data_IF_441505807272
#
_entry.id   IF_441505807272
#
_cell.length_a   1.000
_cell.length_b   1.000
_cell.length_c   1.000
_cell.angle_alpha   90.00
_cell.angle_beta   90.00
_cell.angle_gamma   90.00
#
_symmetry.space_group_name_H-M   'P 1'
#
loop_
_entity.id
_entity.type
_entity.pdbx_description
1 polymer ?
#
# COMPACT_ATOMS: atom_id res chain seq x y z
N UNK A 1 -4.29 -19.06 38.37
CA UNK A 1 -5.39 -18.84 36.94
C UNK A 1 -4.38 -19.59 36.11
N UNK A 2 -5.10 -20.43 35.67
CA UNK A 2 -4.40 -21.72 34.80
C UNK A 2 -4.00 -20.45 33.26
N UNK A 3 -2.80 -21.27 32.78
CA UNK A 3 -2.06 -20.90 31.28
C UNK A 3 -2.99 -21.24 30.11
N UNK A 4 -4.13 -20.43 29.97
CA UNK A 4 -4.81 -20.95 28.44
C UNK A 4 -3.92 -20.79 26.73
N UNK A 5 -2.65 -20.71 27.08
CA UNK A 5 -1.76 -20.74 25.66
C UNK A 5 -1.26 -21.43 25.36
N UNK A 6 -0.79 -22.82 26.51
CA UNK A 6 0.39 -23.81 26.58
C UNK A 6 -0.97 -24.78 26.33
N UNK A 7 -1.88 -25.11 26.49
CA UNK A 7 -2.43 -26.46 25.72
C UNK A 7 -3.24 -26.59 24.72
N UNK A 8 -3.16 -25.51 23.66
CA UNK A 8 -3.51 -25.56 22.11
C UNK A 8 -2.62 -26.27 21.05
N UNK A 9 -1.50 -26.36 21.52
CA UNK A 9 -0.13 -26.71 20.73
C UNK A 9 0.09 -28.19 20.49
N UNK A 10 -0.71 -29.17 20.44
CA UNK A 10 -0.59 -30.37 20.00
C UNK A 10 -1.17 -31.34 19.46
N UNK A 11 -0.92 -31.38 17.84
CA UNK A 11 -0.94 -32.53 17.03
C UNK A 11 -0.36 -32.49 15.82
N UNK A 12 0.21 -33.30 15.01
CA UNK A 12 1.58 -33.71 14.34
C UNK A 12 0.52 -33.95 12.91
N UNK A 13 1.16 -33.97 11.79
CA UNK A 13 0.86 -34.81 10.32
C UNK A 13 -0.31 -35.03 9.60
N UNK A 14 -0.29 -33.84 8.34
CA UNK A 14 -0.73 -34.58 7.41
C UNK A 14 -0.88 -33.39 5.83
N UNK A 15 0.13 -34.33 4.57
CA UNK A 15 0.51 -33.42 4.17
C UNK A 15 -1.30 -33.07 2.71
N UNK A 16 -2.39 -33.83 2.91
CA UNK A 16 -3.79 -33.01 2.77
C UNK A 16 -4.75 -32.01 3.26
N UNK A 17 -3.98 -32.09 4.73
CA UNK A 17 -4.52 -30.96 5.57
C UNK A 17 -4.12 -29.38 4.90
N UNK A 18 -3.09 -29.45 4.38
CA UNK A 18 -2.46 -27.76 3.17
C UNK A 18 -3.29 -27.30 2.76
N UNK A 19 -3.91 -27.97 1.74
CA UNK A 19 -5.15 -26.98 1.07
C UNK A 19 -6.42 -26.57 1.89
N UNK A 20 -6.69 -27.24 2.98
CA UNK A 20 -7.88 -26.68 3.98
C UNK A 20 -7.35 -25.57 5.06
N UNK A 21 -6.07 -25.74 5.66
CA UNK A 21 -5.65 -24.59 6.34
C UNK A 21 -5.38 -23.15 5.85
N UNK A 22 -5.86 -23.12 4.22
CA UNK A 22 -5.72 -21.95 4.10
C UNK A 22 -6.95 -20.66 3.94
N UNK A 23 -7.77 -21.63 4.57
CA UNK A 23 -9.14 -20.78 5.34
C UNK A 23 -9.14 -20.98 6.19
N UNK A 24 -8.23 -21.14 7.24
CA UNK A 24 -8.03 -20.84 8.88
C UNK A 24 -8.12 -19.18 9.20
N UNK A 25 -8.48 -18.39 9.66
CA UNK A 25 -7.87 -17.16 10.13
C UNK A 25 -6.76 -17.70 11.55
N UNK A 26 -5.44 -16.95 11.30
CA UNK A 26 -4.95 -17.22 12.71
C UNK A 26 -5.46 -16.43 13.74
N UNK A 27 -5.31 -17.76 14.68
CA UNK A 27 -6.54 -17.50 16.00
C UNK A 27 -6.47 -16.32 16.63
N UNK A 28 -5.22 -15.24 16.23
CA UNK A 28 -4.65 -14.07 17.30
C UNK A 28 -5.63 -13.07 16.44
N UNK A 29 -5.93 -13.52 14.87
CA UNK A 29 -6.53 -12.31 14.01
C UNK A 29 -8.15 -12.46 14.41
N UNK A 30 -8.51 -13.87 14.60
CA UNK A 30 -9.39 -14.33 14.72
C UNK A 30 -10.20 -13.77 15.94
N UNK A 31 -9.55 -13.97 17.55
CA UNK A 31 -9.24 -13.40 18.32
C UNK A 31 -9.69 -11.98 18.58
N UNK A 32 -8.64 -10.64 17.53
CA UNK A 32 -9.08 -9.62 17.62
C UNK A 32 -10.26 -9.27 16.42
N UNK A 33 -10.82 -9.81 15.42
CA UNK A 33 -11.81 -9.61 14.53
C UNK A 33 -12.99 -9.76 15.64
N UNK A 34 -13.02 -10.62 16.61
CA UNK A 34 -14.49 -11.28 17.39
C UNK A 34 -13.98 -10.74 18.65
N UNK A 35 -13.43 -9.87 18.95
CA UNK A 35 -12.87 -9.59 20.22
C UNK A 35 -14.45 -9.37 21.21
N UNK A 36 -15.26 -9.09 20.30
CA UNK A 36 -16.49 -9.12 21.66
C UNK A 36 -16.99 -10.63 21.90
N UNK A 37 -16.58 -11.80 21.02
CA UNK A 37 -17.06 -13.12 21.23
C UNK A 37 -16.35 -14.00 22.35
N UNK A 38 -15.02 -13.44 21.80
CA UNK A 38 -13.73 -14.26 22.90
C UNK A 38 -13.86 -14.15 24.44
N UNK A 39 -14.01 -15.21 24.64
CA UNK A 39 -14.49 -15.40 26.56
C UNK A 39 -12.70 -15.12 27.27
N UNK A 40 -13.14 -13.80 27.54
CA UNK A 40 -12.05 -12.99 28.87
C UNK A 40 -11.18 -12.22 28.30
N UNK A 41 -11.10 -12.29 26.59
CA UNK A 41 -10.97 -10.84 26.01
C UNK A 41 -11.53 -9.58 26.16
N UNK A 42 -12.68 -9.73 25.54
CA UNK A 42 -13.44 -9.02 25.76
C UNK A 42 -13.42 -7.19 24.91
N UNK A 43 -12.54 -7.11 24.80
CA UNK A 43 -11.82 -6.32 24.56
C UNK A 43 -10.34 -6.15 23.34
N UNK A 44 -10.40 -5.59 22.35
CA UNK A 44 -9.18 -5.46 21.13
C UNK A 44 -8.05 -5.15 21.91
N UNK A 45 -7.69 -4.05 23.02
CA UNK A 45 -6.79 -4.31 23.51
C UNK A 45 -6.26 -5.32 24.16
N UNK A 46 -6.79 -6.26 24.54
CA UNK A 46 -6.45 -7.16 25.26
C UNK A 46 -5.87 -8.22 24.13
N UNK A 47 -6.61 -8.37 23.48
CA UNK A 47 -6.06 -8.93 22.30
C UNK A 47 -4.70 -9.00 22.15
N UNK A 48 -3.73 -7.64 22.30
CA UNK A 48 -3.00 -7.64 21.59
C UNK A 48 -1.43 -7.82 23.02
N UNK A 49 -2.32 -7.62 24.07
CA UNK A 49 -1.45 -7.96 25.30
C UNK A 49 -1.21 -9.49 25.54
N UNK A 50 -2.17 -9.79 25.25
CA UNK A 50 -1.66 -11.62 25.67
C UNK A 50 -0.96 -12.16 24.16
N UNK A 51 -1.35 -11.99 23.04
CA UNK A 51 -0.79 -11.86 21.62
C UNK A 51 0.88 -11.72 21.70
N UNK A 52 1.12 -10.54 22.32
CA UNK A 52 2.36 -10.27 22.14
C UNK A 52 3.32 -10.56 23.99
N UNK A 53 2.65 -11.05 24.60
CA UNK A 53 2.88 -11.18 25.96
C UNK A 53 3.43 -10.14 26.88
N UNK A 54 2.10 -8.70 26.34
CA UNK A 54 2.72 -8.06 27.14
C UNK A 54 2.92 -7.37 28.85
N UNK A 55 2.04 -8.73 29.32
CA UNK A 55 1.77 -8.16 30.59
C UNK A 55 3.09 -8.87 31.53
N UNK A 56 3.62 -9.39 30.24
CA UNK A 56 5.32 -9.73 30.95
C UNK A 56 6.46 -9.33 30.20
N UNK A 57 6.16 -8.64 29.43
CA UNK A 57 7.19 -8.00 28.98
C UNK A 57 8.00 -6.76 29.96
N UNK A 58 8.96 -6.81 29.88
CA UNK A 58 9.90 -5.87 30.68
C UNK A 58 9.96 -4.57 30.08
N UNK A 59 9.62 -3.89 30.78
CA UNK A 59 9.69 -2.42 30.38
C UNK A 59 10.86 -1.40 30.19
N UNK A 60 11.63 -1.65 28.87
CA UNK A 60 12.75 -0.83 28.23
C UNK A 60 12.72 0.37 28.80
N UNK A 61 11.57 1.04 29.09
CA UNK A 61 11.33 2.24 29.70
C UNK A 61 12.49 2.50 31.00
N UNK A 62 12.69 1.86 31.60
CA UNK A 62 13.57 2.25 32.81
C UNK A 62 15.26 2.01 32.44
N UNK A 63 15.78 1.03 31.32
CA UNK A 63 16.85 1.48 30.65
C UNK A 63 17.23 2.59 29.97
N UNK A 64 15.78 3.67 29.68
CA UNK A 64 16.56 4.78 28.57
C UNK A 64 16.53 5.95 29.69
N UNK A 65 15.91 6.00 30.72
CA UNK A 65 16.55 6.98 31.90
C UNK A 65 16.00 6.09 33.55
N UNK A 66 17.30 5.71 33.85
CA UNK A 66 16.94 5.22 35.79
C UNK A 66 16.58 6.22 36.69
N UNK A 67 16.95 7.83 36.43
CA UNK A 67 16.56 8.36 37.04
C UNK A 67 14.71 8.52 36.66
N UNK A 68 13.88 8.60 35.39
CA UNK A 68 12.43 8.54 36.17
C UNK A 68 11.87 6.91 36.14
N UNK A 69 11.22 6.17 37.08
CA UNK A 69 11.08 5.00 37.37
C UNK A 69 9.89 5.17 36.42
N UNK A 70 9.43 5.89 35.63
CA UNK A 70 8.33 5.87 34.54
C UNK A 70 9.07 6.03 32.85
N UNK A 71 9.98 6.08 32.94
CA UNK A 71 11.24 6.26 32.06
C UNK A 71 10.89 7.61 31.02
N UNK A 72 11.45 7.79 30.30
CA UNK A 72 11.33 8.93 29.68
C UNK A 72 9.63 9.98 28.57
N UNK A 73 9.61 10.20 28.20
CA UNK A 73 8.40 10.72 27.84
C UNK A 73 7.67 10.05 26.44
N UNK A 74 8.70 9.33 25.65
CA UNK A 74 9.04 8.78 24.16
C UNK A 74 8.97 7.00 24.80
N UNK A 75 9.18 6.61 25.59
CA UNK A 75 9.24 5.37 26.48
C UNK A 75 8.43 5.05 27.47
N UNK A 76 7.75 6.25 28.29
CA UNK A 76 6.35 6.25 28.92
C UNK A 76 4.84 5.65 27.86
N UNK A 77 4.79 4.40 27.96
CA UNK A 77 3.42 3.66 27.72
C UNK A 77 2.18 4.48 28.18
N UNK A 78 1.39 5.50 27.54
CA UNK A 78 0.81 6.31 28.33
C UNK A 78 -0.30 5.27 27.85
N UNK A 79 -1.87 5.00 28.86
CA UNK A 79 -2.83 4.50 28.67
C UNK A 79 -3.92 5.33 28.00
N UNK A 80 -4.16 5.20 26.73
CA UNK A 80 -5.15 5.86 25.93
C UNK A 80 -6.98 6.49 26.70
N UNK A 81 -7.09 7.32 26.21
CA UNK A 81 -8.37 7.70 27.06
C UNK A 81 -9.42 7.17 26.66
N UNK A 82 -9.48 6.45 25.24
CA UNK A 82 -10.45 5.50 24.62
C UNK A 82 -10.15 4.56 24.17
N UNK A 83 -10.42 3.37 24.81
CA UNK A 83 -9.87 2.02 24.73
C UNK A 83 -10.59 1.43 23.24
N UNK A 84 -11.50 0.77 23.07
CA UNK A 84 -11.88 0.26 21.85
C UNK A 84 -13.03 0.68 21.34
N UNK A 85 -13.78 0.02 20.00
CA UNK A 85 -15.16 0.40 20.17
C UNK A 85 -16.05 -0.37 20.40
N UNK A 86 -15.57 -1.74 21.23
CA UNK A 86 -16.28 -2.16 22.24
C UNK A 86 -16.66 -1.60 23.02
N UNK A 87 -15.62 -1.61 24.08
CA UNK A 87 -16.27 -0.63 25.23
C UNK A 87 -16.47 1.12 24.95
N UNK A 88 -16.10 1.61 24.27
CA UNK A 88 -16.71 2.75 23.73
C UNK A 88 -17.28 3.34 22.03
N UNK A 89 -18.42 2.16 22.02
CA UNK A 89 -18.79 2.61 20.33
C UNK A 89 -19.27 3.64 19.93
N UNK A 90 -19.58 4.53 20.99
CA UNK A 90 -19.77 6.13 20.31
C UNK A 90 -18.92 7.01 20.02
N UNK A 91 -17.74 6.55 20.04
CA UNK A 91 -15.85 7.28 19.95
C UNK A 91 -15.87 6.68 18.26
N UNK A 92 -16.21 5.57 18.02
CA UNK A 92 -15.85 5.18 16.73
C UNK A 92 -17.14 5.01 15.73
N UNK A 93 -18.27 5.34 16.24
CA UNK A 93 -19.42 5.61 15.08
C UNK A 93 -19.18 6.57 13.59
N UNK A 94 -18.37 7.16 13.92
CA UNK A 94 -17.90 8.10 13.04
C UNK A 94 -17.01 7.39 11.53
N UNK A 95 -16.89 5.57 11.85
CA UNK A 95 -15.99 4.86 11.14
C UNK A 95 -17.06 3.91 10.81
N UNK A 96 -17.96 3.56 11.32
CA UNK A 96 -19.12 3.12 10.90
C UNK A 96 -19.71 3.01 9.46
N UNK A 97 -18.52 3.06 8.60
CA UNK A 97 -19.04 2.87 7.10
C UNK A 97 -20.12 1.69 6.68
N UNK A 98 -20.67 2.18 6.07
CA UNK A 98 -21.96 1.80 5.13
C UNK A 98 -20.70 0.77 4.04
N UNK A 99 -21.24 -1.10 4.42
CA UNK A 99 -20.49 -1.27 3.60
C UNK A 99 -20.39 -0.50 1.87
N UNK A 100 -19.45 -0.51 1.43
CA UNK A 100 -18.75 0.20 0.11
C UNK A 100 -18.82 -1.12 -0.96
N UNK A 101 -20.06 -0.44 -1.53
CA UNK A 101 -20.35 -1.65 -2.82
C UNK A 101 -19.24 -2.11 -3.29
N UNK A 102 -18.19 -2.73 -3.65
CA UNK A 102 -17.30 -2.94 -4.11
C UNK A 102 -17.45 -3.00 -5.34
N UNK A 103 -16.98 -1.93 -5.96
CA UNK A 103 -17.08 -1.95 -7.48
C UNK A 103 -16.53 -2.92 -8.20
N UNK A 104 -17.16 -3.68 -8.75
CA UNK A 104 -16.84 -5.00 -9.67
C UNK A 104 -15.69 -3.92 -10.70
N UNK A 105 -14.69 -4.47 -10.78
CA UNK A 105 -13.59 -4.32 -11.31
C UNK A 105 -13.72 -5.43 -12.60
N UNK A 106 -13.28 -5.29 -13.85
CA UNK A 106 -13.01 -5.93 -14.89
C UNK A 106 -12.51 -6.96 -14.63
N UNK A 107 -13.05 -8.34 -14.77
CA UNK A 107 -11.96 -9.77 -15.23
C UNK A 107 -10.96 -9.48 -16.23
N UNK A 108 -10.21 -9.57 -15.93
CA UNK A 108 -8.54 -9.38 -16.98
C UNK A 108 -8.12 -10.74 -16.92
N UNK A 109 -8.52 -11.15 -18.93
CA UNK A 109 -7.63 -12.36 -19.32
C UNK A 109 -6.14 -12.14 -18.98
N UNK A 110 -5.21 -12.92 -17.96
CA UNK A 110 -3.34 -12.80 -19.01
C UNK A 110 -2.99 -12.82 -19.89
N UNK A 111 -2.34 -12.10 -20.33
CA UNK A 111 -1.73 -11.81 -21.34
C UNK A 111 -0.17 -11.27 -21.26
N UNK A 112 0.07 -11.55 -22.38
CA UNK A 112 2.19 -10.86 -22.36
C UNK A 112 2.00 -9.79 -22.83
N UNK A 113 2.89 -8.56 -21.99
CA UNK A 113 2.81 -7.97 -22.35
C UNK A 113 3.61 -7.54 -23.34
N UNK A 114 3.28 -6.90 -24.35
CA UNK A 114 3.57 -6.05 -25.76
C UNK A 114 4.43 -4.62 -25.83
N UNK A 115 5.07 -4.46 -26.86
CA UNK A 115 5.79 -3.31 -26.76
C UNK A 115 4.92 -2.02 -26.45
N UNK A 116 3.59 -1.84 -26.64
CA UNK A 116 3.07 -0.30 -26.42
C UNK A 116 2.41 -0.60 -25.49
N UNK A 117 2.30 -2.04 -24.76
CA UNK A 117 2.65 -2.11 -22.77
C UNK A 117 3.10 -1.54 -22.32
N UNK A 118 4.62 -1.93 -22.71
CA UNK A 118 5.73 -1.23 -22.11
C UNK A 118 6.10 -0.05 -22.14
N UNK A 119 5.91 0.64 -23.21
CA UNK A 119 6.07 1.93 -23.79
C UNK A 119 5.13 2.70 -22.69
N UNK A 120 3.55 2.40 -22.42
CA UNK A 120 2.34 3.10 -21.55
C UNK A 120 3.60 3.19 -20.76
N UNK A 121 3.49 1.66 -20.01
CA UNK A 121 4.43 1.37 -18.51
C UNK A 121 5.59 2.29 -18.28
N UNK A 122 6.71 2.73 -19.36
CA UNK A 122 7.71 3.59 -18.92
C UNK A 122 7.22 4.70 -18.78
N UNK A 123 6.16 5.65 -19.92
CA UNK A 123 5.44 6.65 -19.76
C UNK A 123 4.81 6.78 -18.88
N UNK A 124 4.01 6.21 -17.74
CA UNK A 124 3.36 6.43 -16.73
C UNK A 124 4.10 6.57 -15.29
N UNK A 125 5.15 5.75 -15.69
CA UNK A 125 6.53 5.67 -14.45
C UNK A 125 7.38 6.82 -14.64
N UNK A 126 7.83 7.59 -15.68
CA UNK A 126 8.28 9.00 -16.20
C UNK A 126 6.74 10.16 -15.60
N UNK A 127 5.79 9.96 -15.87
CA UNK A 127 4.84 10.69 -15.22
C UNK A 127 4.61 10.64 -13.81
N UNK A 128 4.37 9.28 -13.29
CA UNK A 128 4.29 9.21 -11.56
C UNK A 128 5.29 10.09 -11.22
N UNK A 129 7.05 9.99 -11.23
CA UNK A 129 7.94 10.61 -10.74
C UNK A 129 7.61 11.91 -10.71
N UNK A 130 7.37 12.40 -12.25
CA UNK A 130 7.07 13.68 -12.64
C UNK A 130 6.32 14.68 -11.64
N UNK A 131 5.10 13.51 -11.14
CA UNK A 131 3.64 14.10 -10.61
C UNK A 131 4.24 14.56 -8.98
N UNK A 132 4.83 13.19 -8.76
CA UNK A 132 5.42 13.10 -7.29
C UNK A 132 6.48 14.40 -6.97
N UNK A 133 7.77 14.67 -7.90
CA UNK A 133 8.08 16.02 -7.59
C UNK A 133 7.07 17.34 -7.78
N UNK A 134 6.68 17.24 -8.99
CA UNK A 134 5.47 18.47 -8.48
C UNK A 134 4.07 18.97 -7.72
N UNK A 135 4.05 17.64 -6.72
CA UNK A 135 2.81 17.80 -5.98
C UNK A 135 3.08 17.71 -4.59
N UNK A 136 4.39 17.53 -4.28
CA UNK A 136 4.92 17.36 -3.04
C UNK A 136 6.66 17.16 -3.02
N UNK A 137 7.21 18.12 -4.20
CA UNK A 137 8.54 18.08 -4.08
C UNK A 137 9.78 16.77 -4.14
N UNK A 138 11.01 17.10 -5.01
CA UNK A 138 12.17 15.88 -4.56
C UNK A 138 12.00 15.37 -3.43
N UNK A 139 11.98 15.68 -2.48
CA UNK A 139 12.36 14.93 -0.67
C UNK A 139 11.91 14.34 -1.07
N UNK A 140 9.95 14.30 -1.16
CA UNK A 140 9.12 12.88 -0.98
C UNK A 140 9.21 12.22 -1.71
N UNK A 141 10.25 12.40 -3.13
CA UNK A 141 10.00 11.32 -4.24
C UNK A 141 11.38 10.14 -3.46
N UNK A 142 12.53 11.02 -3.03
CA UNK A 142 13.37 10.19 -2.94
C UNK A 142 13.30 9.49 -1.61
N UNK A 143 12.49 10.06 -0.22
CA UNK A 143 12.40 9.01 0.69
C UNK A 143 11.14 8.60 1.05
N UNK A 144 10.17 8.48 -0.04
CA UNK A 144 8.86 8.09 0.10
C UNK A 144 8.40 7.32 -1.35
N UNK A 145 9.13 7.75 -2.47
CA UNK A 145 8.89 7.01 -3.48
C UNK A 145 7.71 8.12 -4.44
N UNK A 146 7.26 7.27 -5.27
CA UNK A 146 6.86 7.64 -6.60
C UNK A 146 5.18 7.37 -6.06
N UNK A 147 5.10 6.40 -5.33
CA UNK A 147 3.54 6.16 -5.41
C UNK A 147 2.52 6.46 -4.21
N UNK A 148 3.21 7.39 -3.77
CA UNK A 148 2.26 8.58 -2.67
C UNK A 148 1.31 9.51 -3.77
N UNK A 149 1.63 9.63 -5.04
CA UNK A 149 0.42 10.10 -6.31
C UNK A 149 -0.26 8.77 -6.68
N UNK A 150 0.33 7.57 -7.51
CA UNK A 150 -0.10 6.27 -7.83
C UNK A 150 0.32 5.59 -7.19
N UNK A 151 -0.60 4.75 -6.21
CA UNK A 151 0.09 3.30 -6.16
C UNK A 151 0.46 1.94 -7.09
N UNK A 152 1.97 1.95 -7.21
CA UNK A 152 2.12 0.88 -8.25
C UNK A 152 1.13 -0.33 -8.63
N UNK A 153 0.78 -0.62 -7.85
CA UNK A 153 -0.30 -1.97 -8.15
C UNK A 153 -1.17 -1.78 -8.67
N UNK A 154 -2.04 0.11 -8.52
CA UNK A 154 -3.09 0.78 -9.48
C UNK A 154 -2.28 1.02 -10.98
N UNK A 155 -1.18 1.21 -10.89
CA UNK A 155 -0.55 1.78 -12.72
C UNK A 155 -0.08 0.09 -12.88
N UNK A 156 0.12 -0.98 -12.46
CA UNK A 156 -0.36 -1.89 -13.27
C UNK A 156 -1.77 -2.58 -13.71
N UNK A 157 -2.59 -2.02 -12.86
CA UNK A 157 -4.23 -2.50 -13.33
C UNK A 157 -4.57 -1.02 -14.04
N UNK A 158 -3.87 -0.16 -14.36
CA UNK A 158 -4.10 0.76 -15.57
C UNK A 158 -3.73 0.16 -17.19
N UNK A 159 -1.98 -0.43 -17.10
CA UNK A 159 -1.77 -0.84 -18.18
C UNK A 159 -2.20 -2.26 -18.25
N UNK A 160 -2.60 -3.18 -17.83
CA UNK A 160 -3.70 -3.58 -18.30
C UNK A 160 -4.83 -3.51 -18.38
N UNK A 161 -5.85 -2.59 -17.88
CA UNK A 161 -6.66 -2.56 -18.64
C UNK A 161 -6.85 -1.21 -19.41
N UNK A 162 -5.99 -1.01 -20.20
CA UNK A 162 -5.72 -0.04 -21.12
C UNK A 162 -5.27 -0.80 -22.40
N UNK A 163 -4.39 -2.18 -22.55
CA UNK A 163 -4.51 -3.41 -23.31
C UNK A 163 -5.61 -3.56 -23.50
N UNK A 164 -6.70 -4.28 -22.38
CA UNK A 164 -8.16 -4.91 -22.79
C UNK A 164 -9.09 -3.52 -23.42
N UNK A 165 -8.39 -2.53 -23.64
CA UNK A 165 -9.64 -1.52 -24.03
C UNK A 165 -10.67 -1.03 -22.88
N UNK A 166 -10.42 -1.53 -21.64
CA UNK A 166 -11.16 -1.07 -20.34
C UNK A 166 -11.14 0.50 -20.18
N UNK A 167 -10.09 1.25 -20.07
CA UNK A 167 -10.43 2.91 -19.62
C UNK A 167 -10.34 3.61 -20.69
N UNK A 168 -11.55 4.40 -21.03
CA UNK A 168 -12.06 5.23 -22.14
C UNK A 168 -11.72 6.39 -21.55
N UNK A 169 -12.84 6.57 -20.43
CA UNK A 169 -12.69 7.68 -19.39
C UNK A 169 -12.27 7.81 -18.13
N UNK A 170 -12.73 8.72 -17.47
CA UNK A 170 -11.81 9.06 -16.28
C UNK A 170 -12.91 8.52 -15.21
N UNK A 171 -14.35 8.17 -15.78
CA UNK A 171 -15.38 7.35 -15.22
C UNK A 171 -14.53 5.69 -15.13
N UNK A 172 -14.52 5.33 -16.01
CA UNK A 172 -13.58 3.74 -15.75
C UNK A 172 -12.38 3.60 -15.32
N UNK A 173 -11.62 5.08 -15.44
CA UNK A 173 -10.54 4.83 -14.55
C UNK A 173 -10.94 4.81 -13.43
N UNK A 174 -11.64 5.30 -12.67
CA UNK A 174 -12.18 5.48 -11.02
C UNK A 174 -12.65 3.90 -10.93
N UNK A 175 -13.34 3.66 -11.80
CA UNK A 175 -14.06 2.37 -11.62
C UNK A 175 -13.15 1.20 -11.73
N UNK A 176 -12.72 1.24 -12.78
CA UNK A 176 -11.09 -0.24 -12.86
C UNK A 176 -10.45 0.03 -11.69
N UNK A 177 -10.17 0.87 -11.01
CA UNK A 177 -8.51 0.99 -10.10
C UNK A 177 -9.33 1.76 -8.78
N UNK A 178 -10.05 1.98 -8.50
CA UNK A 178 -10.97 2.72 -6.94
C UNK A 178 -10.02 3.56 -6.33
N UNK A 179 -9.47 4.30 -7.49
CA UNK A 179 -8.28 5.49 -7.18
C UNK A 179 -8.89 7.21 -6.95
N UNK A 180 -8.77 7.22 -5.91
CA UNK A 180 -9.28 8.35 -4.96
C UNK A 180 -9.19 9.87 -6.28
N UNK A 181 -7.87 9.95 -6.51
CA UNK A 181 -7.76 11.71 -7.37
C UNK A 181 -7.60 10.97 -8.54
N UNK A 182 -8.63 10.13 -8.89
CA UNK A 182 -8.90 9.95 -10.56
C UNK A 182 -9.89 10.83 -11.08
N UNK A 183 -10.18 11.87 -10.52
CA UNK A 183 -10.93 13.31 -10.62
C UNK A 183 -10.00 14.45 -10.80
N UNK A 184 -8.89 14.18 -9.89
CA UNK A 184 -8.02 15.39 -10.26
C UNK A 184 -6.30 15.05 -11.13
N UNK A 185 -6.28 14.05 -11.35
CA UNK A 185 -5.40 13.62 -12.55
C UNK A 185 -5.79 12.92 -13.80
N UNK A 186 -6.95 11.93 -13.56
CA UNK A 186 -7.10 10.98 -14.65
C UNK A 186 -6.93 11.58 -15.74
N UNK A 187 -7.02 13.01 -16.52
CA UNK A 187 -7.34 13.72 -17.55
C UNK A 187 -5.92 13.60 -18.26
N UNK A 188 -4.58 13.54 -17.53
CA UNK A 188 -3.23 13.24 -17.95
C UNK A 188 -2.58 11.87 -17.89
N UNK A 189 -3.60 11.17 -17.27
CA UNK A 189 -3.17 9.57 -17.36
C UNK A 189 -4.33 8.58 -19.06
N UNK A 190 -5.24 9.58 -18.60
CA UNK A 190 -6.58 9.30 -19.67
C UNK A 190 -5.65 9.64 -21.30
N UNK A 191 -4.78 10.66 -21.26
CA UNK A 191 -4.11 10.96 -22.35
C UNK A 191 -2.74 9.78 -22.74
N UNK A 192 -2.16 9.60 -21.39
CA UNK A 192 -1.13 8.79 -21.82
C UNK A 192 -1.86 7.66 -22.53
N UNK A 193 -2.63 6.83 -22.02
CA UNK A 193 -3.36 5.88 -22.56
C UNK A 193 -3.69 5.77 -24.33
N UNK A 194 -4.82 6.70 -24.80
CA UNK A 194 -4.65 7.10 -25.91
C UNK A 194 -3.37 7.52 -26.72
N UNK A 195 -2.65 7.94 -26.51
CA UNK A 195 -1.44 8.04 -26.99
C UNK A 195 -0.69 6.80 -27.07
N UNK A 196 -1.12 5.91 -26.18
CA UNK A 196 0.29 4.38 -26.17
C UNK A 196 -0.56 3.34 -26.61
N UNK A 197 -2.33 3.18 -26.15
CA UNK A 197 -3.22 2.46 -26.47
C UNK A 197 -4.49 3.11 -26.94
N UNK A 198 -4.70 3.29 -28.61
CA UNK A 198 -5.45 3.87 -28.67
C UNK A 198 -6.62 3.23 -29.54
N UNK A 199 -8.32 3.55 -29.28
CA UNK A 199 -9.11 2.73 -29.23
C UNK A 199 -9.23 2.14 -30.61
N UNK A 200 -9.33 0.77 -30.67
CA UNK A 200 -9.47 0.40 -31.71
C UNK A 200 -10.75 1.00 -32.61
N UNK A 201 -9.99 1.41 -34.02
CA UNK A 201 -11.33 1.69 -34.45
C UNK A 201 -12.30 0.76 -35.45
N UNK A 202 -14.23 1.12 -34.48
CA UNK A 202 -14.52 -0.03 -35.04
C UNK A 202 -14.81 0.13 -36.53
N UNK A 203 -14.34 -0.78 -37.27
CA UNK A 203 -14.00 -1.21 -38.97
C UNK A 203 -15.62 -0.84 -39.49
N UNK A 204 -16.72 -0.46 -38.74
CA UNK A 204 -18.14 0.01 -39.68
C UNK A 204 -17.86 1.58 -40.10
N UNK A 205 -17.09 2.30 -40.79
CA UNK A 205 -16.91 3.76 -41.20
C UNK A 205 -16.58 2.79 -43.19
N UNK A 206 -17.64 3.57 -43.50
CA UNK A 206 -17.46 3.60 -45.21
C UNK A 206 -16.60 4.42 -46.10
N UNK A 207 -15.81 3.49 -46.64
CA UNK A 207 -14.05 4.61 -47.14
C UNK A 207 -15.25 5.22 -48.35
N UNK A 208 -14.67 6.62 -48.63
CA UNK A 208 -14.32 6.97 -49.78
C UNK A 208 -13.30 6.96 -50.13
N UNK A 209 -13.06 6.33 -51.21
CA UNK A 209 -11.55 6.51 -52.39
C UNK A 209 -10.86 7.67 -52.49
N UNK A 210 -10.08 7.92 -51.93
CA UNK A 210 -9.06 8.86 -52.82
C UNK A 210 -7.47 8.60 -52.85
N UNK A 211 -7.30 8.98 -54.46
CA UNK A 211 -5.62 8.08 -54.74
C UNK A 211 -4.75 9.22 -54.21
N UNK A 212 -3.24 8.08 -54.79
CA UNK A 212 -2.42 8.98 -53.83
C UNK A 212 -1.37 10.23 -54.33
N UNK A 213 -0.83 11.12 -53.27
CA UNK A 213 0.04 12.01 -53.79
C UNK A 213 1.31 11.73 -53.45
N UNK A 214 2.58 12.24 -54.02
CA UNK A 214 4.04 11.56 -53.88
C UNK A 214 4.43 13.02 -52.83
N UNK A 215 5.78 12.65 -52.28
CA UNK A 215 6.29 13.68 -52.03
C UNK A 215 7.32 13.44 -50.86
N UNK A 216 8.76 12.59 -50.69
CA UNK A 216 10.10 12.88 -50.46
C UNK A 216 10.23 13.35 -49.28
N UNK A 217 11.49 12.40 -48.41
CA UNK A 217 12.22 12.58 -47.33
C UNK A 217 13.22 13.56 -47.55
N UNK A 218 14.07 14.33 -46.18
CA UNK A 218 14.81 13.68 -45.71
C UNK A 218 15.50 13.69 -44.57
N UNK A 219 16.15 13.12 -43.62
CA UNK A 219 16.56 13.01 -41.89
C UNK A 219 17.95 14.15 -42.14
N UNK A 220 17.56 14.59 -40.83
CA UNK A 220 19.38 14.48 -39.94
C UNK A 220 19.58 14.77 -38.33
N UNK A 221 20.56 14.24 -37.86
CA UNK A 221 21.30 13.50 -36.78
C UNK A 221 21.90 14.48 -35.76
N UNK A 222 21.82 13.85 -34.00
CA UNK A 222 22.71 13.77 -33.27
C UNK A 222 23.73 14.49 -32.72
N UNK A 223 24.18 15.40 -31.62
CA UNK A 223 24.55 13.99 -30.75
C UNK A 223 24.52 14.47 -28.85
N UNK A 224 24.24 13.64 -28.00
CA UNK A 224 24.72 13.40 -26.63
C UNK A 224 25.88 14.49 -26.15
N UNK A 225 26.37 14.56 -24.85
CA UNK A 225 25.42 14.09 -23.59
C UNK A 225 26.55 14.62 -22.10
N UNK A 226 25.99 14.40 -20.84
CA UNK A 226 26.51 14.80 -19.97
C UNK A 226 26.68 13.35 -19.03
N UNK A 227 27.48 12.92 -17.87
CA UNK A 227 27.43 12.18 -16.65
C UNK A 227 27.52 13.07 -16.16
N UNK A 228 26.78 12.51 -14.92
CA UNK A 228 27.12 13.00 -13.38
C UNK A 228 27.07 11.63 -12.47
N UNK A 229 28.26 11.44 -11.66
CA UNK A 229 28.85 10.79 -10.74
C UNK A 229 27.72 10.39 -9.23
N UNK A 230 27.76 9.66 -8.96
CA UNK A 230 26.97 8.83 -8.03
C UNK A 230 28.22 8.45 -6.91
N UNK A 231 28.19 8.64 -5.76
CA UNK A 231 28.69 8.91 -4.52
C UNK A 231 28.15 7.82 -3.90
N UNK A 232 28.30 7.01 -3.19
CA UNK A 232 28.04 5.88 -2.49
C UNK A 232 27.72 6.26 -0.94
N UNK A 233 26.23 6.65 -0.21
CA UNK A 233 26.16 7.54 1.07
C UNK A 233 26.18 6.23 1.61
N UNK A 234 26.76 6.13 2.80
CA UNK A 234 26.90 5.15 3.81
C UNK A 234 25.29 5.23 4.68
N UNK A 235 25.15 4.37 5.19
CA UNK A 235 24.04 4.48 6.06
C UNK A 235 24.22 4.77 7.33
N UNK A 236 23.82 6.22 7.84
CA UNK A 236 24.00 6.08 9.39
C UNK A 236 22.65 5.41 10.07
N UNK A 237 23.46 4.98 11.25
CA UNK A 237 22.42 4.52 11.95
C UNK A 237 21.80 5.41 12.93
N UNK A 238 20.18 4.63 13.40
CA UNK A 238 19.03 5.75 14.06
C UNK A 238 19.47 6.18 15.26
N UNK A 239 20.04 7.29 15.76
CA UNK A 239 19.72 7.70 17.50
C UNK A 239 18.58 7.67 17.66
N UNK A 240 18.43 7.91 19.04
CA UNK A 240 16.81 8.47 19.31
C UNK A 240 16.99 9.95 19.49
N UNK A 241 16.12 10.50 19.52
CA UNK A 241 16.29 12.46 19.23
C UNK A 241 16.81 12.80 20.72
N UNK A 242 15.89 12.16 21.51
CA UNK A 242 15.52 12.89 22.88
C UNK A 242 16.66 12.60 23.79
N UNK A 243 17.60 11.17 24.27
CA UNK A 243 18.23 10.74 24.78
C UNK A 243 19.65 10.44 23.75
N UNK A 244 19.67 10.43 22.60
CA UNK A 244 20.76 9.91 21.27
C UNK A 244 21.52 8.96 21.81
N UNK A 245 20.69 7.87 22.03
CA UNK A 245 21.70 6.63 22.78
C UNK A 245 20.81 5.47 21.53
N UNK A 246 21.71 4.64 21.17
CA UNK A 246 21.71 3.75 19.83
C UNK A 246 21.11 2.43 20.77
N UNK A 247 20.49 1.81 19.82
CA UNK A 247 20.01 0.65 20.54
C UNK A 247 18.23 -0.19 20.57
N UNK A 248 17.55 1.14 21.27
CA UNK A 248 15.92 0.74 21.85
C UNK A 248 14.95 0.89 20.51
N UNK A 249 15.23 1.74 19.40
CA UNK A 249 14.48 2.37 18.14
C UNK A 249 14.33 0.67 17.56
N UNK A 250 15.14 -0.31 17.89
CA UNK A 250 14.72 -1.35 17.51
C UNK A 250 14.17 -2.35 17.06
N UNK A 251 13.02 -2.77 18.53
CA UNK A 251 12.59 -4.26 18.61
C UNK A 251 10.52 -3.46 18.86
N UNK A 252 9.99 -4.74 18.08
CA UNK A 252 8.35 -4.04 17.78
C UNK A 252 8.26 -3.94 19.54
N UNK A 253 7.50 -2.59 19.36
CA UNK A 253 6.75 -2.70 21.02
C UNK A 253 5.19 -2.42 20.25
N UNK A 254 4.14 -3.35 20.93
CA UNK A 254 2.66 -3.53 20.43
C UNK A 254 2.68 -3.05 22.53
N UNK A 255 1.71 -2.35 22.11
CA UNK A 255 1.30 -1.07 23.22
C UNK A 255 0.73 -2.58 24.32
N UNK A 256 0.86 -2.24 25.48
CA UNK A 256 1.05 -2.79 26.82
C UNK A 256 -0.49 -1.45 27.44
N UNK A 257 -1.64 -1.87 27.65
CA UNK A 257 -2.51 -1.41 28.92
C UNK A 257 -2.66 -1.84 29.88
N UNK A 258 -2.64 -1.17 30.79
CA UNK A 258 -3.06 -1.62 32.62
C UNK A 258 -4.83 -2.13 32.41
#
# INVERSE_FOLDING_TARGET
MVNTYQELNKAGVNDQAAKHKKRELDLRMDCLINADQCTGLMCRRKVFDVCFDNEVADFDHLDCNPECILGCSCCLILQPMVCCDIHHPDHFSIYADEPSVMSHHSCLSKYTKKVPDLVLQDALDDWHEQKTISTYSWSHLNDLGPSLVLPNCMLDRIVNCAHHHKINSIFDLKKETGWMDSDRFGNEIITLIQRHAPPIASPFVTTPLSYPSTGNVPVLATPCPTARTNTPNLKHRNKCGACNNEGHNGKFQVLKFP
#
